data_IF_862912427972
#
_entry.id   IF_862912427972
#
_cell.length_a   1.000
_cell.length_b   1.000
_cell.length_c   1.000
_cell.angle_alpha   90.00
_cell.angle_beta   90.00
_cell.angle_gamma   90.00
#
_symmetry.space_group_name_H-M   'P 1'
#
loop_
_entity.id
_entity.type
_entity.pdbx_description
1 polymer ?
#
# COMPACT_ATOMS: atom_id res chain seq x y z
N UNK A 1 -13.68 25.61 -27.33
CA UNK A 1 -14.22 25.22 -26.22
C UNK A 1 -13.36 25.36 -25.41
N UNK A 2 -14.15 25.51 -24.14
CA UNK A 2 -13.21 26.35 -22.84
C UNK A 2 -12.52 24.82 -21.91
N UNK A 3 -10.65 25.13 -22.08
CA UNK A 3 -10.14 24.38 -21.12
C UNK A 3 -10.88 24.18 -20.03
N UNK A 4 -10.77 22.80 -19.35
CA UNK A 4 -11.13 22.46 -17.51
C UNK A 4 -10.25 23.29 -17.62
N UNK A 5 -10.95 24.68 -16.41
CA UNK A 5 -9.89 24.49 -15.26
C UNK A 5 -9.77 23.16 -14.11
N UNK A 6 -8.45 23.34 -14.11
CA UNK A 6 -8.26 22.37 -13.14
C UNK A 6 -8.94 23.23 -11.59
N UNK A 7 -9.87 22.08 -10.93
CA UNK A 7 -10.43 21.85 -9.70
C UNK A 7 -10.15 23.13 -8.88
N UNK A 8 -10.12 23.76 -8.01
CA UNK A 8 -9.45 24.71 -6.83
C UNK A 8 -10.16 23.81 -5.28
N UNK A 9 -10.60 22.74 -5.77
CA UNK A 9 -10.52 21.47 -4.59
C UNK A 9 -9.48 20.98 -4.33
N UNK A 10 -8.78 20.96 -3.22
CA UNK A 10 -7.96 20.07 -2.57
C UNK A 10 -7.88 19.09 -2.96
N UNK A 11 -6.90 17.74 -3.70
CA UNK A 11 -6.66 16.56 -3.84
C UNK A 11 -5.69 15.98 -2.64
N UNK A 12 -6.37 15.23 -2.50
CA UNK A 12 -5.59 14.41 -1.51
C UNK A 12 -6.14 12.84 -0.84
N UNK A 13 -5.92 12.24 0.04
CA UNK A 13 -6.22 11.08 1.24
C UNK A 13 -7.71 11.89 1.78
N UNK A 14 -7.60 12.98 2.84
CA UNK A 14 -8.52 13.48 3.28
C UNK A 14 -9.72 14.01 2.69
N UNK A 15 -9.74 14.33 1.10
CA UNK A 15 -10.26 14.86 1.04
C UNK A 15 -10.91 14.46 -0.57
N UNK A 16 -10.34 13.30 -0.89
CA UNK A 16 -11.39 12.43 -2.13
C UNK A 16 -12.18 11.54 -1.65
N UNK A 17 -13.28 11.01 -1.94
CA UNK A 17 -14.17 10.14 -1.62
C UNK A 17 -14.01 8.71 -2.37
N UNK A 18 -13.22 8.90 -3.61
CA UNK A 18 -12.43 7.42 -3.99
C UNK A 18 -11.08 7.73 -4.03
N UNK A 19 -10.82 6.70 -3.63
CA UNK A 19 -8.60 6.38 -3.51
C UNK A 19 -8.41 4.96 -4.52
N UNK A 20 -7.22 5.46 -5.27
CA UNK A 20 -6.87 4.71 -5.99
C UNK A 20 -6.09 3.72 -5.44
N UNK A 21 -5.62 2.17 -5.10
CA UNK A 21 -4.92 1.36 -4.45
C UNK A 21 -4.07 0.87 -5.41
N UNK A 22 -2.84 0.71 -5.20
CA UNK A 22 -1.65 -0.17 -6.27
C UNK A 22 -1.10 -1.53 -5.11
N UNK A 23 -0.78 -2.64 -5.46
CA UNK A 23 0.04 -2.98 -4.67
C UNK A 23 1.77 -2.68 -4.91
N UNK A 24 2.54 -3.74 -5.05
CA UNK A 24 3.97 -3.91 -4.84
C UNK A 24 4.25 -3.30 -6.29
N UNK A 25 4.95 -2.33 -6.78
CA UNK A 25 5.59 -1.43 -7.79
C UNK A 25 7.11 -1.86 -8.45
N UNK A 26 7.63 -2.14 -7.29
CA UNK A 26 9.47 -2.52 -7.73
C UNK A 26 9.87 -1.92 -8.82
N UNK A 27 9.79 -0.38 -8.83
CA UNK A 27 10.53 0.58 -9.55
C UNK A 27 9.57 0.41 -10.82
N UNK A 28 8.67 -0.15 -10.90
CA UNK A 28 7.83 -0.30 -12.70
C UNK A 28 7.43 0.89 -13.06
N UNK A 29 8.04 1.70 -13.93
CA UNK A 29 7.32 2.67 -14.49
C UNK A 29 6.62 2.76 -15.61
N UNK A 30 6.58 1.97 -15.85
CA UNK A 30 5.04 1.38 -17.28
C UNK A 30 3.92 1.04 -16.44
N UNK A 31 4.07 0.18 -15.56
CA UNK A 31 2.76 0.02 -14.78
C UNK A 31 2.25 1.26 -14.09
N UNK A 32 3.08 1.85 -13.29
CA UNK A 32 2.54 3.29 -12.68
C UNK A 32 1.65 3.83 -13.61
N UNK A 33 2.59 4.42 -14.69
CA UNK A 33 2.17 5.47 -15.50
C UNK A 33 0.78 4.37 -15.79
N UNK A 34 0.61 3.72 -16.82
CA UNK A 34 -0.96 2.81 -17.14
C UNK A 34 -1.90 2.61 -16.28
N UNK A 35 -1.42 2.35 -14.69
CA UNK A 35 -2.63 2.29 -13.86
C UNK A 35 -3.03 3.87 -13.52
N UNK A 36 -2.09 4.67 -13.28
CA UNK A 36 -2.36 5.88 -12.97
C UNK A 36 -3.11 6.57 -14.16
N UNK A 37 -2.99 6.29 -15.47
CA UNK A 37 -4.08 6.99 -16.34
C UNK A 37 -5.35 6.11 -16.56
N UNK A 38 -5.69 4.92 -16.30
CA UNK A 38 -6.87 4.11 -15.86
C UNK A 38 -7.63 4.68 -15.19
N UNK A 39 -6.87 5.23 -13.67
CA UNK A 39 -7.18 5.25 -12.24
C UNK A 39 -8.14 7.29 -12.77
N UNK A 40 -7.11 7.92 -13.49
CA UNK A 40 -7.68 9.04 -14.14
C UNK A 40 -8.88 8.45 -15.24
N UNK A 41 -9.05 7.42 -15.84
CA UNK A 41 -10.67 7.31 -16.71
C UNK A 41 -11.48 7.56 -15.59
N UNK A 42 -11.26 6.36 -14.74
CA UNK A 42 -12.14 6.57 -13.61
C UNK A 42 -12.70 7.48 -12.60
N UNK A 43 -12.09 8.46 -13.05
CA UNK A 43 -12.86 10.24 -12.13
C UNK A 43 -11.36 10.12 -10.77
N UNK A 44 -9.95 8.89 -10.94
CA UNK A 44 -9.34 9.06 -9.39
C UNK A 44 -8.52 9.89 -9.44
N UNK A 45 -8.23 11.12 -8.62
CA UNK A 45 -7.18 12.19 -8.33
C UNK A 45 -6.26 11.50 -7.38
N UNK A 46 -6.14 10.92 -6.27
CA UNK A 46 -5.77 10.36 -5.27
C UNK A 46 -5.22 8.59 -5.32
N UNK A 47 -3.59 8.92 -5.98
CA UNK A 47 -3.34 7.43 -5.36
C UNK A 47 -2.38 6.91 -4.55
N UNK A 48 -2.54 5.37 -4.33
CA UNK A 48 -1.70 5.15 -2.89
C UNK A 48 -1.15 3.94 -3.48
N UNK A 49 0.03 3.80 -3.20
CA UNK A 49 1.40 2.60 -3.42
C UNK A 49 1.69 1.86 -1.70
N UNK A 50 0.88 0.71 -1.69
CA UNK A 50 0.85 0.09 -0.51
C UNK A 50 2.40 -1.06 -0.34
N UNK A 51 3.46 0.18 -0.55
CA UNK A 51 5.18 -0.39 -0.29
C UNK A 51 5.12 -0.78 -1.39
N UNK A 52 6.42 -1.09 -1.58
CA UNK A 52 7.48 -1.56 -2.60
C UNK A 52 7.57 -0.35 -3.73
N UNK A 53 7.67 1.04 -3.17
CA UNK A 53 7.64 2.17 -4.31
C UNK A 53 8.95 1.97 -5.66
N UNK A 54 10.11 1.66 -5.12
CA UNK A 54 11.05 1.06 -5.29
C UNK A 54 11.76 1.86 -6.49
N UNK A 55 11.12 3.16 -6.48
CA UNK A 55 11.84 4.09 -7.72
C UNK A 55 13.06 5.00 -6.99
N UNK A 56 13.04 5.20 -5.49
CA UNK A 56 14.28 5.63 -4.91
C UNK A 56 15.10 4.30 -4.43
N UNK A 57 16.11 4.47 -5.70
CA UNK A 57 16.87 2.81 -5.51
C UNK A 57 18.53 3.68 -6.08
N UNK A 58 19.21 2.98 -5.41
CA UNK A 58 20.98 3.19 -5.47
C UNK A 58 21.37 3.27 -6.77
N UNK A 59 20.77 1.99 -7.60
CA UNK A 59 21.58 1.61 -8.92
C UNK A 59 20.64 2.15 -9.71
N UNK A 60 20.86 3.74 -9.84
CA UNK A 60 19.67 4.35 -10.91
C UNK A 60 20.00 5.43 -11.20
N UNK A 61 19.17 6.67 -12.28
CA UNK A 61 19.22 7.66 -11.71
C UNK A 61 17.35 8.37 -11.49
N UNK A 62 17.64 7.57 -10.11
CA UNK A 62 16.46 8.14 -9.20
C UNK A 62 15.36 9.43 -9.58
N UNK A 63 15.90 10.37 -9.34
CA UNK A 63 15.50 11.64 -9.27
C UNK A 63 15.18 12.07 -10.52
N UNK A 64 15.31 11.30 -11.50
CA UNK A 64 14.89 11.86 -13.16
C UNK A 64 13.15 10.87 -12.93
N UNK A 65 13.74 9.62 -12.60
CA UNK A 65 12.47 8.96 -12.57
C UNK A 65 11.45 9.62 -11.64
N UNK A 66 11.77 10.05 -10.66
CA UNK A 66 10.46 11.08 -9.72
C UNK A 66 9.93 12.04 -10.60
N UNK A 67 10.92 12.63 -11.05
CA UNK A 67 10.88 13.97 -11.91
C UNK A 67 9.80 13.51 -12.77
N UNK A 68 10.20 12.87 -13.90
CA UNK A 68 9.24 11.96 -14.43
C UNK A 68 8.22 11.53 -14.42
N UNK A 69 7.39 10.55 -12.80
CA UNK A 69 6.53 10.79 -12.34
C UNK A 69 5.39 11.60 -12.41
N UNK A 70 6.45 12.59 -11.91
CA UNK A 70 5.27 13.97 -10.86
C UNK A 70 4.70 14.73 -11.98
N UNK A 71 5.98 15.02 -13.24
CA UNK A 71 5.31 15.50 -14.38
C UNK A 71 4.29 14.86 -14.94
N UNK A 72 4.00 13.33 -15.09
CA UNK A 72 3.42 12.61 -15.94
C UNK A 72 1.66 12.71 -15.03
N UNK A 73 1.81 12.43 -14.09
CA UNK A 73 0.84 12.50 -12.62
C UNK A 73 0.43 14.00 -12.72
N UNK A 74 0.83 15.10 -12.70
CA UNK A 74 0.44 16.70 -12.64
C UNK A 74 -0.11 16.82 -13.53
N UNK A 75 0.16 16.31 -15.14
CA UNK A 75 -0.46 16.40 -15.93
C UNK A 75 -2.16 15.55 -15.92
N UNK A 76 -2.29 14.50 -14.84
CA UNK A 76 -3.46 13.98 -14.98
C UNK A 76 -4.30 14.88 -13.55
N UNK A 77 -3.82 15.96 -13.15
CA UNK A 77 -3.77 16.11 -11.66
C UNK A 77 -4.05 15.32 -10.79
N UNK A 78 -3.28 14.29 -10.80
CA UNK A 78 -3.19 13.28 -9.85
C UNK A 78 -2.29 13.09 -8.55
N UNK A 79 -2.60 12.95 -7.38
CA UNK A 79 -1.26 13.31 -6.37
C UNK A 79 -1.30 11.70 -5.60
N UNK A 80 0.22 11.31 -5.89
CA UNK A 80 0.47 9.70 -5.57
C UNK A 80 0.90 9.76 -4.06
N UNK A 81 0.25 9.12 -3.27
CA UNK A 81 0.70 8.27 -1.76
C UNK A 81 1.58 7.25 -2.24
N UNK A 82 2.51 6.98 -1.25
CA UNK A 82 3.11 5.97 -0.73
C UNK A 82 3.43 5.92 0.96
N UNK A 83 3.08 4.16 1.19
CA UNK A 83 3.53 3.90 2.55
C UNK A 83 5.40 3.00 1.97
N UNK A 84 6.51 2.70 2.79
CA UNK A 84 7.39 2.29 2.71
C UNK A 84 6.88 1.29 2.92
N UNK A 85 7.60 0.15 1.84
CA UNK A 85 7.87 -1.78 2.24
C UNK A 85 9.22 -2.03 2.61
N UNK A 86 9.41 -3.55 2.26
CA UNK A 86 10.95 -3.92 2.74
C UNK A 86 11.88 -3.28 1.28
N UNK A 87 11.33 -2.91 0.53
CA UNK A 87 11.87 -2.87 -0.92
C UNK A 87 12.22 -0.88 -1.19
N UNK A 88 12.69 -0.36 0.55
CA UNK A 88 13.10 1.08 0.18
C UNK A 88 14.46 1.39 0.08
N UNK A 89 15.11 2.15 -0.42
CA UNK A 89 16.30 2.60 0.46
C UNK A 89 16.24 3.99 1.07
N UNK A 90 16.08 3.29 2.36
CA UNK A 90 15.71 3.73 3.91
C UNK A 90 16.80 5.28 3.88
N UNK A 91 17.93 4.80 3.40
CA UNK A 91 19.21 6.17 3.37
C UNK A 91 18.62 7.31 2.52
N UNK A 92 18.12 7.04 1.37
CA UNK A 92 17.75 8.06 0.50
C UNK A 92 16.64 8.56 0.91
N UNK A 93 15.62 7.73 1.29
CA UNK A 93 14.12 8.32 2.28
C UNK A 93 14.07 9.19 3.10
N UNK A 94 15.15 8.67 4.15
CA UNK A 94 14.83 9.02 5.89
C UNK A 94 15.76 10.78 5.33
N UNK A 95 16.49 11.24 3.72
CA UNK A 95 16.87 12.67 3.72
C UNK A 95 15.74 13.61 3.34
N UNK A 96 15.27 12.75 2.71
CA UNK A 96 13.42 14.29 2.64
C UNK A 96 13.54 14.51 4.10
N UNK A 97 13.09 15.63 4.42
CA UNK A 97 12.22 16.22 6.05
C UNK A 97 10.96 15.38 5.94
N UNK A 98 10.43 15.17 7.33
CA UNK A 98 8.82 15.61 7.42
C UNK A 98 8.17 16.97 7.30
N UNK A 99 7.22 17.11 6.91
CA UNK A 99 6.62 18.86 7.21
C UNK A 99 5.56 18.69 8.09
N UNK A 100 5.12 19.78 8.39
CA UNK A 100 4.58 20.09 9.19
C UNK A 100 3.19 19.10 9.51
N UNK A 101 2.22 18.93 8.69
CA UNK A 101 1.24 18.04 8.54
C UNK A 101 1.71 16.66 9.06
N UNK A 102 2.68 15.78 9.34
CA UNK A 102 3.61 14.59 9.46
C UNK A 102 4.03 13.81 8.37
N UNK A 103 3.52 13.81 6.62
CA UNK A 103 3.96 13.48 5.66
C UNK A 103 5.35 14.33 5.37
N UNK A 104 5.61 12.98 4.27
CA UNK A 104 7.18 13.32 3.40
C UNK A 104 7.18 13.58 2.29
N UNK A 105 7.61 15.01 1.53
CA UNK A 105 7.37 15.48 0.38
C UNK A 105 8.15 15.01 -0.11
N UNK A 106 8.57 13.96 -1.33
CA UNK A 106 9.41 13.62 -2.32
C UNK A 106 9.75 14.61 -3.40
N UNK A 107 8.33 15.16 -3.79
CA UNK A 107 8.00 16.26 -4.83
C UNK A 107 6.53 16.53 -4.42
N UNK A 108 5.70 18.06 -4.84
CA UNK A 108 4.88 18.18 -4.40
C UNK A 108 3.53 17.17 -4.53
N UNK A 109 3.34 15.94 -5.86
CA UNK A 109 2.68 15.27 -6.13
C UNK A 109 2.57 13.86 -5.88
N UNK A 110 3.94 13.68 -5.00
CA UNK A 110 4.69 12.41 -4.38
C UNK A 110 5.05 12.16 -2.86
N UNK A 111 4.03 11.59 -2.19
CA UNK A 111 4.37 11.63 -0.93
C UNK A 111 3.91 10.68 0.10
N UNK A 112 4.68 10.45 0.77
CA UNK A 112 5.81 9.23 1.62
C UNK A 112 5.07 9.62 2.68
N UNK A 113 4.00 8.52 3.00
CA UNK A 113 3.12 8.46 4.31
C UNK A 113 3.86 7.06 5.61
N UNK A 114 4.41 7.91 6.16
CA UNK A 114 5.42 7.43 7.30
C UNK A 114 4.59 6.38 8.26
N UNK A 115 5.37 5.66 8.95
CA UNK A 115 4.70 4.85 9.93
C UNK A 115 3.84 5.17 10.91
N UNK A 116 2.19 5.06 11.59
CA UNK A 116 2.07 5.83 12.65
C UNK A 116 1.26 7.35 12.17
N UNK A 117 1.31 7.65 10.84
CA UNK A 117 0.73 8.41 10.23
C UNK A 117 -0.79 8.47 10.29
N UNK A 118 -1.53 9.07 10.57
CA UNK A 118 -3.30 8.86 10.57
C UNK A 118 -3.61 10.74 10.22
N UNK A 119 -5.04 10.20 9.29
CA UNK A 119 -6.00 11.69 9.06
C UNK A 119 -6.84 10.97 8.94
N UNK A 120 -7.96 12.12 9.00
CA UNK A 120 -9.32 12.07 9.14
C UNK A 120 -9.79 12.15 7.47
N UNK A 121 -10.92 10.70 7.19
CA UNK A 121 -11.37 11.00 5.50
C UNK A 121 -12.21 11.92 5.32
N UNK A 122 -12.72 12.46 4.64
CA UNK A 122 -13.91 13.21 4.03
C UNK A 122 -14.87 12.53 4.91
N UNK A 123 -15.03 11.50 4.81
CA UNK A 123 -16.33 10.37 5.21
C UNK A 123 -16.71 10.34 7.19
N UNK A 124 -15.60 11.47 7.88
CA UNK A 124 -15.25 11.45 8.86
C UNK A 124 -14.57 10.15 9.40
N UNK A 125 -14.71 9.02 8.84
CA UNK A 125 -13.57 7.91 9.23
C UNK A 125 -12.13 8.08 9.19
N UNK A 126 -11.49 7.54 10.45
CA UNK A 126 -9.66 7.96 10.09
C UNK A 126 -9.39 6.56 9.58
N UNK A 127 -8.12 7.04 9.29
CA UNK A 127 -6.95 6.17 8.71
C UNK A 127 -5.67 6.20 9.81
N UNK A 128 -5.43 5.00 9.46
CA UNK A 128 -4.28 4.72 9.80
C UNK A 128 -2.98 3.86 9.25
N UNK A 129 -1.66 4.49 9.21
CA UNK A 129 -0.66 4.14 8.21
C UNK A 129 0.44 2.97 9.05
N UNK A 130 0.76 1.85 8.72
CA UNK A 130 1.78 0.54 9.45
C UNK A 130 2.77 0.21 7.86
N UNK A 131 3.09 1.11 7.06
CA UNK A 131 4.55 0.69 6.59
C UNK A 131 5.40 -0.08 7.18
N UNK A 132 5.99 -0.82 6.14
CA UNK A 132 7.78 -1.71 6.51
C UNK A 132 7.26 -3.14 6.52
N UNK A 133 8.23 -3.64 6.15
CA UNK A 133 7.93 -5.41 6.38
C UNK A 133 9.68 -6.59 6.59
N UNK A 134 9.67 -7.04 7.03
CA UNK A 134 10.43 -8.07 7.30
C UNK A 134 11.18 -8.70 6.13
N UNK A 135 11.90 -8.32 5.17
CA UNK A 135 12.59 -9.04 4.23
C UNK A 135 12.91 -10.12 4.01
N UNK A 136 12.20 -11.59 3.30
CA UNK A 136 12.73 -12.87 3.82
C UNK A 136 13.96 -13.20 2.36
N UNK A 137 13.84 -12.27 1.72
CA UNK A 137 15.29 -12.48 1.03
C UNK A 137 16.80 -11.93 1.46
N UNK A 138 16.56 -11.41 2.79
CA UNK A 138 17.43 -10.81 3.24
C UNK A 138 18.73 -11.55 3.29
N UNK A 139 19.14 -13.08 3.50
CA UNK A 139 20.21 -12.92 3.27
C UNK A 139 21.00 -13.15 1.77
N UNK A 140 20.20 -12.73 1.16
CA UNK A 140 20.52 -12.41 -0.47
C UNK A 140 20.78 -11.18 -1.34
N UNK A 141 20.89 -10.32 0.29
CA UNK A 141 21.28 -9.10 -0.23
C UNK A 141 22.16 -8.13 0.42
N UNK A 142 22.47 -7.28 0.30
CA UNK A 142 24.06 -5.99 0.70
C UNK A 142 23.07 -5.17 1.64
N UNK A 143 23.46 -5.00 2.74
CA UNK A 143 23.09 -4.43 3.64
C UNK A 143 23.51 -2.73 3.33
N UNK A 144 22.91 -1.62 2.89
CA UNK A 144 22.80 -0.18 2.71
C UNK A 144 22.86 -0.03 1.55
N UNK A 145 22.20 -1.27 0.75
CA UNK A 145 22.39 -1.09 -0.91
C UNK A 145 21.19 -1.56 -1.49
N UNK A 146 21.03 -2.90 -1.18
CA UNK A 146 19.80 -3.51 -1.29
C UNK A 146 18.63 -3.98 0.08
N UNK A 147 19.43 -4.09 1.38
CA UNK A 147 18.67 -4.36 2.45
C UNK A 147 19.29 -3.29 3.39
N UNK A 148 18.07 -2.97 3.98
CA UNK A 148 18.63 -1.61 5.63
C UNK A 148 17.62 -2.41 6.52
N UNK A 149 18.22 -2.05 7.44
CA UNK A 149 17.18 -2.66 9.26
C UNK A 149 16.36 -1.88 8.92
N UNK A 150 16.08 -0.84 8.57
CA UNK A 150 14.74 0.30 8.74
C UNK A 150 13.69 -0.37 8.34
N UNK A 151 14.00 -1.36 7.35
CA UNK A 151 12.46 -1.82 7.00
C UNK A 151 11.87 -2.79 7.71
N UNK A 152 12.41 -3.16 9.26
CA UNK A 152 11.61 -3.45 10.00
C UNK A 152 10.65 -2.78 10.93
N UNK A 153 9.54 -2.80 11.39
CA UNK A 153 8.58 -2.02 11.95
C UNK A 153 9.03 -2.20 13.78
N UNK A 154 9.23 -1.29 14.57
CA UNK A 154 9.61 -1.20 15.56
C UNK A 154 8.92 -0.85 16.66
N UNK A 155 9.04 -0.78 17.87
CA UNK A 155 7.97 -0.47 18.95
C UNK A 155 8.16 0.96 19.05
N UNK A 156 8.78 1.35 18.68
CA UNK A 156 8.69 3.47 18.53
C UNK A 156 7.95 3.57 17.52
N UNK A 157 7.27 2.59 16.12
CA UNK A 157 6.49 3.03 15.33
C UNK A 157 5.10 2.75 15.55
N UNK A 158 4.89 1.53 16.61
CA UNK A 158 3.52 1.27 17.25
C UNK A 158 3.55 1.87 18.60
N UNK A 159 4.01 2.87 18.74
CA UNK A 159 4.29 4.06 19.74
C UNK A 159 3.50 5.44 19.09
N UNK A 160 3.64 5.75 18.38
CA UNK A 160 3.75 6.65 17.14
C UNK A 160 2.42 6.24 16.74
N UNK A 161 2.22 5.10 16.31
CA UNK A 161 0.61 4.74 15.71
C UNK A 161 -0.32 5.17 16.44
N UNK A 162 -0.05 4.85 17.68
CA UNK A 162 -0.87 4.85 18.84
C UNK A 162 -1.83 3.76 18.93
N UNK A 163 -2.84 3.77 20.10
CA UNK A 163 -3.76 2.70 20.72
C UNK A 163 -5.13 3.28 20.37
N UNK A 164 -5.45 4.41 19.64
CA UNK A 164 -6.91 4.52 18.92
C UNK A 164 -7.44 3.54 18.05
N UNK A 165 -8.94 3.39 18.33
CA UNK A 165 -9.23 2.62 16.81
C UNK A 165 -9.03 3.78 15.75
N UNK A 166 -9.04 2.98 14.39
CA UNK A 166 -9.10 3.04 13.02
C UNK A 166 -9.92 2.59 12.16
N UNK A 167 -10.97 2.85 11.94
CA UNK A 167 -11.58 1.46 10.53
C UNK A 167 -11.21 1.18 9.31
N UNK A 168 -10.08 1.94 8.84
CA UNK A 168 -8.87 1.95 7.62
C UNK A 168 -7.43 1.77 8.20
N UNK A 169 -6.78 0.63 8.06
CA UNK A 169 -5.73 0.38 8.18
C UNK A 169 -4.85 0.31 6.84
N UNK A 170 -4.15 1.24 6.01
CA UNK A 170 -3.14 0.86 4.90
C UNK A 170 -1.73 0.54 5.57
N UNK A 171 -0.84 -0.51 5.16
CA UNK A 171 0.08 -0.99 5.28
C UNK A 171 1.25 -2.05 4.25
N UNK A 172 2.09 -2.68 4.42
CA UNK A 172 2.59 -3.39 3.16
C UNK A 172 2.81 -5.12 3.85
N UNK A 173 3.26 -4.94 5.22
CA UNK A 173 2.87 -6.38 5.99
C UNK A 173 1.64 -6.65 5.74
N UNK A 174 1.29 -8.26 6.67
CA UNK A 174 0.12 -8.78 7.20
C UNK A 174 -0.61 -8.86 8.30
N UNK A 175 -1.58 -9.12 8.84
CA UNK A 175 -1.80 -9.25 10.05
C UNK A 175 -2.04 -10.88 9.93
N UNK A 176 -1.14 -11.47 10.78
CA UNK A 176 -1.52 -12.97 11.17
C UNK A 176 -2.64 -13.67 11.08
N UNK A 177 -2.50 -14.92 10.90
CA UNK A 177 -3.97 -16.31 10.77
C UNK A 177 -4.94 -15.63 10.11
N UNK A 178 -4.40 -15.36 8.85
CA UNK A 178 -4.94 -14.96 7.60
C UNK A 178 -5.34 -16.17 6.86
N UNK A 179 -5.62 -16.63 6.78
CA UNK A 179 -6.51 -18.19 6.03
C UNK A 179 -5.11 -18.49 4.64
N UNK A 180 -5.80 -17.63 3.57
CA UNK A 180 -5.22 -18.00 2.28
C UNK A 180 -3.46 -17.93 2.61
N UNK A 181 -2.88 -16.60 2.89
CA UNK A 181 -1.83 -16.68 3.80
C UNK A 181 -0.62 -17.66 4.22
N UNK A 182 -1.80 -17.50 5.16
CA UNK A 182 -1.08 -18.70 6.00
C UNK A 182 -0.14 -20.43 4.93
N UNK A 183 -1.88 -20.75 4.18
CA UNK A 183 -2.06 -21.80 3.65
C UNK A 183 -0.07 -21.67 2.63
N UNK A 184 -0.03 -20.08 1.89
CA UNK A 184 0.68 -20.23 0.60
C UNK A 184 1.86 -19.98 1.27
N UNK A 185 2.11 -19.38 2.54
CA UNK A 185 3.32 -19.05 3.25
C UNK A 185 3.97 -20.72 3.63
N UNK A 186 3.11 -21.50 4.23
CA UNK A 186 3.90 -22.83 4.29
C UNK A 186 3.79 -23.80 3.13
N UNK A 187 3.58 -23.45 1.82
CA UNK A 187 3.74 -24.20 0.78
C UNK A 187 5.57 -23.74 0.06
N UNK A 188 5.33 -22.40 0.85
CA UNK A 188 6.56 -21.66 0.02
C UNK A 188 7.92 -22.16 1.03
N UNK A 189 7.29 -22.15 2.44
CA UNK A 189 8.44 -22.24 3.79
C UNK A 189 9.65 -23.25 3.33
N UNK A 190 9.80 -23.94 2.61
CA UNK A 190 11.17 -24.96 2.14
C UNK A 190 11.86 -24.32 1.61
N UNK A 191 11.65 -23.04 0.71
CA UNK A 191 12.69 -22.53 -0.45
C UNK A 191 13.47 -21.50 0.66
N UNK A 192 12.90 -20.66 1.99
CA UNK A 192 13.77 -20.35 2.75
C UNK A 192 14.86 -20.75 3.82
N UNK A 193 15.53 -20.41 4.13
CA UNK A 193 16.53 -20.61 5.12
C UNK A 193 15.59 -20.73 6.61
N UNK A 194 16.16 -21.08 7.79
CA UNK A 194 14.98 -21.01 9.06
C UNK A 194 15.70 -19.78 9.70
N UNK A 195 16.74 -18.92 9.51
CA UNK A 195 16.74 -17.87 9.91
C UNK A 195 16.03 -16.40 9.13
N UNK A 196 16.38 -16.83 7.83
CA UNK A 196 14.93 -16.15 6.99
C UNK A 196 13.78 -15.62 7.19
N UNK A 197 13.50 -17.29 7.43
CA UNK A 197 11.82 -17.57 8.53
C UNK A 197 11.52 -16.69 9.37
N UNK A 198 12.28 -17.29 10.34
CA UNK A 198 12.65 -16.50 11.89
C UNK A 198 12.55 -14.93 11.58
N UNK A 199 12.77 -14.36 10.69
CA UNK A 199 13.41 -12.92 10.29
C UNK A 199 12.05 -12.44 10.06
N UNK A 200 11.39 -12.95 8.78
CA UNK A 200 10.43 -12.30 8.40
C UNK A 200 9.37 -12.76 9.41
N UNK A 201 9.27 -13.82 10.05
CA UNK A 201 8.09 -13.50 10.87
C UNK A 201 7.99 -12.98 12.45
N UNK A 202 9.15 -12.41 12.74
CA UNK A 202 9.40 -11.66 13.91
C UNK A 202 8.53 -10.42 13.05
N UNK A 203 9.01 -9.99 11.79
CA UNK A 203 8.32 -8.85 11.67
C UNK A 203 7.01 -8.28 11.21
N UNK A 204 6.68 -10.06 10.78
CA UNK A 204 4.96 -10.18 10.88
C UNK A 204 4.23 -10.04 12.13
N UNK A 205 4.94 -9.97 13.42
CA UNK A 205 4.43 -10.04 14.54
C UNK A 205 4.89 -9.23 15.36
N UNK A 206 5.82 -8.19 14.99
CA UNK A 206 5.17 -6.90 15.07
C UNK A 206 4.20 -5.77 14.02
N UNK A 207 4.16 -6.23 13.12
CA UNK A 207 3.18 -5.84 12.33
C UNK A 207 1.62 -6.08 13.02
N UNK A 208 1.14 -7.42 13.39
CA UNK A 208 0.47 -7.95 13.82
C UNK A 208 -0.23 -7.29 15.33
N UNK A 209 0.75 -6.58 16.18
CA UNK A 209 0.52 -6.25 17.36
C UNK A 209 -0.05 -4.14 16.89
N UNK A 210 0.79 -3.56 16.08
CA UNK A 210 0.02 -2.24 15.61
C UNK A 210 -1.13 -2.56 14.71
N UNK A 211 -1.53 -3.99 13.91
CA UNK A 211 -3.17 -4.35 13.68
C UNK A 211 -4.04 -4.63 14.86
N UNK A 212 -3.75 -5.09 15.81
CA UNK A 212 -4.09 -5.42 16.82
C UNK A 212 -4.63 -4.12 17.76
N UNK A 213 -4.05 -3.30 17.38
CA UNK A 213 -4.23 -1.69 18.19
C UNK A 213 -5.17 -1.20 17.71
N UNK A 214 -4.71 -1.20 16.68
CA UNK A 214 -5.53 -0.64 15.20
C UNK A 214 -7.17 -0.67 15.29
N UNK A 215 -7.18 -2.44 15.25
CA UNK A 215 -8.74 -2.62 15.09
C UNK A 215 -9.45 -2.29 13.89
N UNK A 216 -8.71 -2.87 12.88
CA UNK A 216 -9.42 -1.83 11.78
C UNK A 216 -10.63 -3.10 11.13
N UNK A 217 -11.47 -2.15 10.09
CA UNK A 217 -12.46 -2.74 9.16
C UNK A 217 -12.26 -3.15 8.40
N UNK A 218 -11.41 -2.76 8.00
CA UNK A 218 -10.95 -2.75 6.47
C UNK A 218 -9.12 -2.55 6.64
N UNK A 219 -8.42 -3.36 6.39
CA UNK A 219 -6.80 -3.68 5.97
C UNK A 219 -6.15 -3.37 4.39
N UNK A 220 -5.56 -2.52 4.20
CA UNK A 220 -5.25 -2.65 2.63
C UNK A 220 -3.73 -2.84 2.53
N UNK A 221 -3.55 -3.82 2.04
CA UNK A 221 -1.26 -4.39 2.34
C UNK A 221 -0.99 -5.16 0.75
N UNK A 222 0.28 -4.86 1.13
CA UNK A 222 0.77 -5.69 -0.25
C UNK A 222 2.04 -6.87 0.49
N UNK A 223 3.05 -6.55 -0.39
CA UNK A 223 4.04 -7.41 -0.17
C UNK A 223 4.68 -9.16 0.07
N UNK A 224 3.53 -9.57 -0.55
CA UNK A 224 2.95 -10.72 -0.48
C UNK A 224 2.35 -11.38 -1.96
N UNK A 225 2.57 -10.89 -2.69
CA UNK A 225 2.73 -10.88 -4.28
C UNK A 225 1.58 -11.83 -4.57
N UNK A 226 0.65 -11.54 -3.99
CA UNK A 226 -0.39 -12.40 -4.14
C UNK A 226 -1.85 -11.51 -3.52
N UNK A 227 -2.86 -11.83 -4.47
CA UNK A 227 -4.27 -11.09 -4.17
C UNK A 227 -4.92 -12.04 -2.68
N UNK A 228 -5.14 -11.42 -2.09
CA UNK A 228 -6.06 -11.95 -1.13
C UNK A 228 -7.31 -10.89 -0.26
N UNK A 229 -8.27 -11.13 -0.22
CA UNK A 229 -9.61 -10.92 0.18
C UNK A 229 -10.83 -11.54 0.88
N UNK A 230 -10.27 -11.83 2.20
CA UNK A 230 -10.97 -12.55 2.83
C UNK A 230 -11.35 -11.52 4.43
N UNK A 231 -12.31 -12.09 4.92
CA UNK A 231 -12.80 -11.69 6.43
C UNK A 231 -12.60 -12.35 7.53
N UNK A 232 -11.91 -11.73 8.40
CA UNK A 232 -11.40 -12.61 9.44
C UNK A 232 -11.73 -11.97 11.27
N UNK A 233 -11.81 -12.64 11.87
CA UNK A 233 -12.35 -12.36 13.20
C UNK A 233 -11.21 -12.65 14.20
N UNK A 234 -10.67 -11.57 14.57
CA UNK A 234 -9.49 -11.27 15.73
C UNK A 234 -10.12 -10.73 17.14
N UNK A 235 -8.88 -11.01 18.01
CA UNK A 235 -9.37 -10.91 19.36
C UNK A 235 -8.29 -9.99 20.05
N UNK A 236 -8.74 -9.02 20.49
CA UNK A 236 -7.54 -7.89 20.90
C UNK A 236 -8.12 -7.79 22.27
N UNK A 237 -7.13 -6.64 23.10
CA UNK A 237 -7.53 -6.27 24.29
C UNK A 237 -8.66 -5.33 24.45
N UNK A 238 -9.38 -4.72 23.42
CA UNK A 238 -10.68 -3.73 23.35
C UNK A 238 -11.35 -5.16 22.57
N UNK A 239 -11.71 -6.13 22.86
CA UNK A 239 -12.79 -6.95 22.46
C UNK A 239 -12.12 -7.87 21.36
N UNK A 240 -13.12 -8.51 20.59
CA UNK A 240 -13.44 -8.94 19.19
C UNK A 240 -13.99 -8.08 18.00
N UNK A 241 -13.17 -8.10 17.26
CA UNK A 241 -13.45 -7.33 16.31
C UNK A 241 -13.46 -8.42 14.35
N UNK A 242 -13.91 -8.09 13.32
CA UNK A 242 -14.06 -8.69 12.33
C UNK A 242 -12.65 -7.80 11.28
N UNK A 243 -12.33 -8.02 10.67
CA UNK A 243 -11.36 -7.37 9.82
C UNK A 243 -11.89 -7.85 8.16
N UNK A 244 -11.94 -6.96 7.07
CA UNK A 244 -12.05 -7.29 6.21
C UNK A 244 -10.38 -7.93 5.18
N UNK A 245 -9.39 -8.47 5.63
CA UNK A 245 -8.05 -7.67 5.24
C UNK A 245 -7.98 -8.67 3.57
N UNK A 246 -7.42 -7.27 2.85
CA UNK A 246 -6.99 -7.04 1.16
C UNK A 246 -5.40 -7.63 1.42
N UNK A 247 -5.01 -7.88 0.41
CA UNK A 247 -3.64 -8.10 -0.05
C UNK A 247 -4.11 -7.71 -1.67
N UNK A 248 -3.14 -6.64 -2.02
CA UNK A 248 -2.73 -6.69 -3.29
C UNK A 248 -1.94 -7.32 -3.88
N UNK A 249 -1.76 -7.62 -5.02
CA UNK A 249 -0.03 -8.37 -5.45
C UNK A 249 0.86 -7.77 -6.22
N UNK A 250 1.45 -7.52 -6.68
CA UNK A 250 2.44 -6.90 -7.30
C UNK A 250 2.74 -6.64 -9.00
N UNK A 251 3.09 -5.29 -9.37
CA UNK A 251 3.06 -4.91 -10.88
C UNK A 251 2.78 -6.25 -11.53
N UNK A 252 1.92 -6.15 -12.61
CA UNK A 252 2.25 -6.88 -13.90
C UNK A 252 1.19 -7.98 -13.87
N UNK A 253 0.50 -8.46 -12.40
CA UNK A 253 -0.08 -9.55 -12.28
C UNK A 253 -1.53 -9.37 -12.58
N UNK A 254 -2.69 -10.18 -12.58
CA UNK A 254 -3.65 -9.76 -12.74
C UNK A 254 -4.33 -9.00 -11.42
N UNK A 255 -4.63 -8.57 -10.43
CA UNK A 255 -4.91 -8.28 -9.51
C UNK A 255 -4.26 -7.18 -8.56
N UNK A 256 -3.19 -5.95 -8.97
CA UNK A 256 -2.30 -5.65 -8.15
C UNK A 256 -3.17 -3.88 -8.03
N UNK A 257 -4.76 -3.93 -8.81
CA UNK A 257 -4.87 -2.41 -8.43
C UNK A 257 -6.25 -1.98 -7.62
N UNK A 258 -6.37 -1.44 -6.80
CA UNK A 258 -8.14 -1.14 -6.31
C UNK A 258 -8.68 0.26 -6.78
N UNK A 259 -9.78 0.60 -6.75
CA UNK A 259 -10.52 2.09 -6.14
C UNK A 259 -11.53 1.68 -4.53
N UNK A 260 -11.15 2.53 -3.98
CA UNK A 260 -11.85 2.64 -2.57
C UNK A 260 -13.00 3.50 -2.82
N UNK A 261 -14.04 3.01 -2.16
CA UNK A 261 -15.26 4.33 -1.91
C UNK A 261 -14.70 4.49 0.02
N UNK A 262 -14.50 5.60 -0.05
CA UNK A 262 -14.04 5.76 1.87
C UNK A 262 -14.87 5.89 2.87
N UNK A 263 -16.25 6.19 2.12
CA UNK A 263 -17.87 6.13 2.70
C UNK A 263 -18.26 4.82 3.37
N UNK A 264 -18.27 3.70 2.28
CA UNK A 264 -18.71 2.28 2.29
C UNK A 264 -17.43 1.09 2.87
N UNK A 265 -16.35 1.45 2.13
CA UNK A 265 -14.99 0.44 1.85
C UNK A 265 -15.59 -0.39 1.18
N UNK A 266 -16.32 0.29 0.12
CA UNK A 266 -16.68 -0.64 -0.83
C UNK A 266 -15.72 -0.75 -2.34
N UNK A 267 -14.22 -2.07 -2.62
CA UNK A 267 -13.41 -2.22 -3.26
C UNK A 267 -13.76 -2.62 -4.90
N UNK A 268 -13.39 -2.14 -5.48
CA UNK A 268 -13.61 -2.39 -6.86
C UNK A 268 -12.10 -2.60 -7.33
N UNK A 269 -11.99 -4.01 -7.80
CA UNK A 269 -10.52 -4.38 -7.85
C UNK A 269 -10.41 -3.93 -9.98
N UNK A 270 -9.00 -4.21 -9.93
CA UNK A 270 -9.45 -3.87 -11.25
C UNK A 270 -7.87 -4.64 -11.84
N UNK A 271 -8.01 -5.20 -13.01
CA UNK A 271 -6.87 -6.40 -13.40
C UNK A 271 -6.09 -5.91 -14.95
N UNK A 272 -4.65 -5.97 -14.73
CA UNK A 272 -4.05 -5.94 -16.34
C UNK A 272 -4.38 -7.23 -16.91
N UNK A 273 -5.00 -7.43 -18.32
CA UNK A 273 -5.10 -7.74 -19.77
C UNK A 273 -4.13 -6.26 -20.41
N UNK A 274 -3.08 -7.76 -21.42
CA UNK A 274 -2.35 -7.23 -21.98
C UNK A 274 -2.38 -5.47 -23.00
N UNK A 275 -3.17 -4.97 -22.85
CA UNK A 275 -4.19 -3.83 -23.77
C UNK A 275 -5.08 -2.83 -22.97
N UNK A 276 -5.22 -3.62 -21.64
CA UNK A 276 -6.98 -2.96 -21.16
C UNK A 276 -6.78 -3.14 -19.84
N UNK A 277 -7.43 -2.34 -18.80
CA UNK A 277 -7.66 -2.92 -17.54
C UNK A 277 -8.81 -3.08 -17.00
N UNK A 278 -9.33 -4.22 -16.81
CA UNK A 278 -10.96 -4.64 -16.54
C UNK A 278 -11.45 -4.52 -14.99
N UNK A 279 -12.30 -4.40 -15.07
CA UNK A 279 -13.07 -4.25 -13.82
C UNK A 279 -13.32 -5.62 -13.45
N UNK A 280 -13.55 -6.23 -12.19
CA UNK A 280 -13.91 -7.45 -11.43
C UNK A 280 -14.73 -7.17 -10.69
N UNK A 281 -15.82 -7.93 -10.88
CA UNK A 281 -16.72 -7.71 -10.43
C UNK A 281 -17.15 -9.16 -9.52
N UNK A 282 -17.41 -9.24 -8.13
CA UNK A 282 -17.22 -10.74 -7.37
C UNK A 282 -18.47 -10.88 -6.33
N UNK A 283 -19.18 -12.06 -6.62
CA UNK A 283 -20.51 -12.17 -5.17
C UNK A 283 -20.00 -12.68 -3.82
N UNK A 284 -20.45 -12.69 -3.03
CA UNK A 284 -19.96 -13.19 -1.84
C UNK A 284 -19.64 -14.57 -1.80
N UNK A 285 -19.13 -15.42 -2.64
CA UNK A 285 -18.85 -16.84 -2.88
C UNK A 285 -17.67 -17.02 -4.07
N UNK A 286 -17.39 -15.45 -4.26
CA UNK A 286 -15.86 -15.94 -4.85
C UNK A 286 -15.79 -16.10 -6.46
N UNK A 287 -17.14 -16.14 -7.19
CA UNK A 287 -16.97 -16.10 -8.32
C UNK A 287 -16.62 -14.88 -9.08
N UNK A 288 -15.76 -14.93 -9.83
CA UNK A 288 -15.28 -13.08 -10.83
C UNK A 288 -16.02 -13.62 -11.96
N UNK A 289 -16.58 -12.25 -12.01
CA UNK A 289 -17.04 -11.96 -13.54
C UNK A 289 -16.87 -10.66 -14.23
N UNK A 290 -15.70 -10.88 -15.25
CA UNK A 290 -14.78 -9.95 -15.93
C UNK A 290 -15.80 -9.07 -16.82
N UNK A 291 -16.03 -7.81 -16.94
CA UNK A 291 -16.21 -6.83 -17.69
C UNK A 291 -15.80 -6.48 -18.53
N UNK A 292 -16.16 -5.98 -19.83
CA UNK A 292 -14.90 -5.01 -20.76
C UNK A 292 -15.97 -4.07 -21.20
N UNK A 293 -15.84 -2.94 -21.04
CA UNK A 293 -16.14 -1.78 -22.10
C UNK A 293 -15.52 -1.76 -23.30
#
# INVERSE_FOLDING_TARGET
MPLFTASDRPVGLSTDWRVGFLGDLHGDLDHLLRVAQTMWAHGISTLIVLGDFGFIWPDGNWDNTIDKISRRLGKLGQVLYFVDGNHEDFTRLYRFPLDADGVRRIRPNIIHLPRGYRTTLVSGKEVAVLGGANSIDRDHRVEGRSWWAEEAITDADLTVLGAETAPLLIGHDAPLHVPALERELAATDRDWSVEALAYAAAGRAVFHRGFLSVQPELYLGGHYHLHIDEQVTYHSEGGEFTCRVVILDMNGTATSQAILDVNTFTLTFLTRDADTVHELSGDEAGVWEITTE
#
